data_IF_738173797828
#
_entry.id   IF_738173797828
#
_cell.length_a   1.000
_cell.length_b   1.000
_cell.length_c   1.000
_cell.angle_alpha   90.00
_cell.angle_beta   90.00
_cell.angle_gamma   90.00
#
_symmetry.space_group_name_H-M   'P 1'
#
loop_
_entity.id
_entity.type
_entity.pdbx_description
1 polymer ?
#
# COMPACT_ATOMS: atom_id res chain seq x y z
N UNK A 1 -14.37 4.43 13.10
CA UNK A 1 -13.45 3.98 12.91
C UNK A 1 -13.48 2.22 12.52
N UNK A 2 -13.60 2.30 10.89
CA UNK A 2 -14.73 0.74 10.49
C UNK A 2 -13.87 0.33 9.21
N UNK A 3 -12.59 0.70 8.84
CA UNK A 3 -11.86 0.70 7.73
C UNK A 3 -10.76 -0.90 7.70
N UNK A 4 -10.80 -1.69 8.79
CA UNK A 4 -10.24 -2.64 8.98
C UNK A 4 -11.09 -3.79 9.28
N UNK A 5 -11.65 -4.60 8.30
CA UNK A 5 -12.50 -6.07 8.96
C UNK A 5 -12.20 -6.73 8.12
N UNK A 6 -11.33 -6.96 7.11
CA UNK A 6 -11.07 -8.06 6.29
C UNK A 6 -9.83 -8.73 6.48
N UNK A 7 -9.38 -10.05 6.65
CA UNK A 7 -8.28 -10.78 7.43
C UNK A 7 -6.94 -10.50 6.15
N UNK A 8 -6.33 -9.60 6.23
CA UNK A 8 -5.77 -9.36 5.14
C UNK A 8 -4.69 -10.48 4.46
N UNK A 9 -4.14 -11.28 5.64
CA UNK A 9 -3.71 -12.05 5.22
C UNK A 9 -3.84 -13.13 4.06
N UNK A 10 -5.14 -13.26 4.31
CA UNK A 10 -5.78 -14.02 2.74
C UNK A 10 -5.83 -13.31 1.48
N UNK A 11 -6.18 -11.99 1.86
CA UNK A 11 -5.47 -11.21 0.57
C UNK A 11 -4.76 -11.41 -0.24
N UNK A 12 -3.39 -11.06 0.97
CA UNK A 12 -2.26 -11.02 0.11
C UNK A 12 -1.86 -12.56 -0.23
N UNK A 13 -1.98 -13.29 -0.06
CA UNK A 13 -1.97 -14.51 -0.33
C UNK A 13 -2.73 -15.33 -1.12
N UNK A 14 -3.82 -14.50 -1.57
CA UNK A 14 -4.82 -14.60 -2.96
C UNK A 14 -4.06 -13.83 -4.09
N UNK A 15 -3.54 -12.67 -4.30
CA UNK A 15 -3.33 -11.59 -4.78
C UNK A 15 -1.86 -12.50 -5.52
N UNK A 16 -1.03 -13.16 -4.80
CA UNK A 16 0.04 -13.67 -4.65
C UNK A 16 -0.23 -14.52 -5.93
N UNK A 17 -0.80 -15.40 -5.53
CA UNK A 17 -1.63 -16.93 -6.35
C UNK A 17 -2.25 -16.52 -7.21
N UNK A 18 -3.11 -15.12 -7.42
CA UNK A 18 -3.47 -14.66 -8.67
C UNK A 18 -2.69 -13.85 -9.82
N UNK A 19 -1.50 -13.30 -8.77
CA UNK A 19 -0.44 -13.00 -9.96
C UNK A 19 0.42 -14.09 -10.54
N UNK A 20 0.64 -14.79 -9.79
CA UNK A 20 1.19 -16.39 -10.36
C UNK A 20 0.55 -16.47 -12.05
N UNK A 21 -1.00 -16.90 -11.37
CA UNK A 21 -1.43 -17.89 -12.14
C UNK A 21 -1.75 -16.83 -13.47
N UNK A 22 -1.83 -15.22 -13.58
CA UNK A 22 -2.09 -14.46 -14.32
C UNK A 22 -0.63 -14.35 -15.66
N UNK A 23 0.38 -14.96 -15.44
CA UNK A 23 1.56 -14.75 -15.90
C UNK A 23 2.11 -12.90 -15.80
N UNK A 24 1.94 -12.03 -15.17
CA UNK A 24 1.94 -10.64 -15.03
C UNK A 24 3.27 -10.74 -14.80
N UNK A 25 3.69 -9.59 -15.33
CA UNK A 25 5.56 -9.29 -15.22
C UNK A 25 5.13 -7.72 -14.16
N UNK A 26 4.21 -7.20 -14.62
CA UNK A 26 3.91 -5.83 -13.55
C UNK A 26 2.50 -5.66 -12.63
N UNK A 27 2.20 -4.76 -11.91
CA UNK A 27 1.60 -4.42 -10.86
C UNK A 27 0.55 -3.46 -11.42
N UNK A 28 -0.48 -3.03 -11.29
CA UNK A 28 -1.31 -1.90 -11.53
C UNK A 28 -2.18 -1.58 -10.38
N UNK A 29 -1.85 -0.75 -9.29
CA UNK A 29 -2.50 -0.76 -8.05
C UNK A 29 -3.64 1.15 -8.52
N UNK A 30 -4.71 0.84 -8.36
CA UNK A 30 -6.18 1.47 -8.62
C UNK A 30 -6.97 1.57 -7.41
N UNK A 31 -6.37 2.64 -6.72
CA UNK A 31 -7.13 3.19 -5.43
C UNK A 31 -6.46 4.03 -4.25
N UNK A 32 -6.96 4.36 -3.36
CA UNK A 32 -6.55 4.80 -1.70
C UNK A 32 -5.54 3.68 -1.13
N UNK A 33 -4.51 4.21 -0.23
CA UNK A 33 -3.80 3.72 0.17
C UNK A 33 -3.93 2.09 0.77
N UNK A 34 -5.12 1.85 1.19
CA UNK A 34 -5.27 0.56 1.09
C UNK A 34 -4.90 -0.66 0.05
N UNK A 35 -5.72 -0.23 -0.98
CA UNK A 35 -5.02 -0.85 -2.49
C UNK A 35 -3.97 -0.97 -2.90
N UNK A 36 -3.48 0.21 -2.54
CA UNK A 36 -1.88 0.24 -2.76
C UNK A 36 -1.16 -0.58 -2.10
N UNK A 37 -1.18 0.18 -0.62
CA UNK A 37 -0.19 -1.04 0.49
C UNK A 37 -0.27 -2.71 0.37
N UNK A 38 -1.11 -3.17 -0.34
CA UNK A 38 -1.93 -4.24 -0.33
C UNK A 38 -1.18 -4.84 -1.58
N UNK A 39 -0.96 -3.50 -2.68
CA UNK A 39 -0.31 -3.99 -4.01
C UNK A 39 1.09 -4.42 -3.87
N UNK A 40 1.84 -3.01 -3.15
CA UNK A 40 3.50 -3.41 -2.88
C UNK A 40 3.53 -4.66 -1.85
N UNK A 41 3.09 -4.63 -0.86
CA UNK A 41 3.16 -6.24 -0.04
C UNK A 41 2.92 -7.28 -0.78
N UNK A 42 2.04 -7.40 -2.16
CA UNK A 42 1.97 -8.45 -2.63
C UNK A 42 3.44 -8.55 -3.90
N UNK A 43 3.85 -7.16 -4.35
CA UNK A 43 5.22 -7.27 -5.43
C UNK A 43 6.48 -7.63 -4.29
N UNK A 44 6.15 -7.20 -3.21
CA UNK A 44 7.54 -7.45 -2.18
C UNK A 44 7.74 -9.08 -2.14
N UNK A 45 6.31 -9.40 -1.54
CA UNK A 45 6.74 -11.45 -1.33
C UNK A 45 6.93 -12.45 -2.44
N UNK A 46 6.04 -11.71 -3.51
CA UNK A 46 6.41 -12.45 -4.98
C UNK A 46 8.29 -12.46 -5.15
N UNK A 47 8.97 -11.28 -5.15
CA UNK A 47 10.15 -11.73 -5.15
C UNK A 47 11.06 -11.90 -3.84
N UNK A 48 10.71 -11.77 -2.85
CA UNK A 48 10.72 -12.19 -1.19
C UNK A 48 10.03 -12.65 -0.52
N UNK A 49 9.71 -14.28 -0.95
CA UNK A 49 9.12 -15.39 -0.18
C UNK A 49 9.03 -15.64 0.95
N UNK A 50 10.36 -15.39 1.78
CA UNK A 50 10.75 -15.47 3.08
C UNK A 50 9.88 -14.62 4.18
N UNK A 51 9.03 -13.09 3.44
CA UNK A 51 8.12 -12.46 3.83
C UNK A 51 7.12 -12.49 3.97
N UNK A 52 6.37 -14.39 3.24
CA UNK A 52 4.72 -14.03 3.15
C UNK A 52 4.14 -14.11 4.31
N UNK A 53 4.36 -13.43 5.32
CA UNK A 53 3.35 -13.50 6.24
C UNK A 53 3.00 -12.07 6.54
N UNK A 54 3.98 -11.31 5.68
CA UNK A 54 3.96 -9.93 5.35
C UNK A 54 4.25 -8.99 7.15
N UNK A 55 4.24 -9.76 8.17
CA UNK A 55 4.51 -9.20 9.74
C UNK A 55 6.11 -9.74 9.77
N UNK A 56 6.50 -9.91 9.14
CA UNK A 56 8.42 -9.99 8.69
C UNK A 56 8.86 -8.95 8.56
N UNK A 57 7.70 -8.17 7.64
CA UNK A 57 8.09 -6.86 7.02
C UNK A 57 7.92 -5.75 7.83
N UNK A 58 7.66 -6.02 8.86
CA UNK A 58 7.54 -4.46 9.85
C UNK A 58 8.62 -4.16 10.53
N UNK A 59 8.75 -3.13 10.11
CA UNK A 59 10.13 -2.26 10.35
C UNK A 59 10.75 -2.35 9.47
N UNK A 60 12.25 -2.38 9.12
CA UNK A 60 12.94 -1.87 7.68
C UNK A 60 13.60 -3.56 7.63
N UNK A 61 12.73 -4.51 7.29
CA UNK A 61 13.28 -5.67 6.94
C UNK A 61 13.91 -5.51 5.70
N UNK A 62 14.89 -6.77 5.79
CA UNK A 62 16.03 -6.55 4.88
C UNK A 62 15.88 -7.39 3.43
N UNK A 63 14.71 -6.83 2.56
CA UNK A 63 14.30 -7.71 1.89
C UNK A 63 15.55 -7.46 0.76
N UNK A 64 16.09 -8.58 0.04
CA UNK A 64 17.65 -8.82 -1.09
C UNK A 64 16.59 -8.26 -2.42
N UNK A 65 15.39 -7.73 -3.07
CA UNK A 65 15.15 -7.97 -3.90
C UNK A 65 13.94 -7.13 -4.10
N UNK A 66 14.06 -6.05 -5.22
CA UNK A 66 13.20 -4.86 -5.58
C UNK A 66 11.83 -5.80 -5.89
N UNK A 67 10.99 -4.77 -5.15
CA UNK A 67 9.48 -5.42 -5.37
C UNK A 67 9.00 -5.65 -6.91
N UNK A 68 7.66 -6.19 -7.58
CA UNK A 68 7.57 -6.68 -8.74
C UNK A 68 6.99 -4.95 -9.23
N UNK A 69 7.80 -4.65 -10.31
CA UNK A 69 7.19 -3.29 -11.23
C UNK A 69 5.83 -2.68 -10.50
N UNK A 70 5.52 -1.87 -10.28
CA UNK A 70 4.05 -1.47 -9.49
C UNK A 70 3.95 -0.12 -10.15
N UNK A 71 2.76 0.22 -11.15
CA UNK A 71 1.93 1.41 -11.24
C UNK A 71 1.14 1.60 -10.59
N UNK A 72 0.88 2.97 -9.56
CA UNK A 72 0.54 3.08 -8.42
C UNK A 72 -0.45 5.05 -8.99
N UNK A 73 -2.16 4.60 -9.19
CA UNK A 73 -3.26 5.39 -9.57
C UNK A 73 -3.72 5.52 -8.24
N UNK A 74 -3.60 6.64 -8.03
CA UNK A 74 -4.15 7.03 -6.36
C UNK A 74 -5.91 7.61 -6.75
N UNK A 75 -6.76 7.12 -5.95
CA UNK A 75 -8.16 7.26 -6.11
C UNK A 75 -8.68 8.17 -4.71
N UNK A 76 -7.97 8.46 -4.41
CA UNK A 76 -8.08 9.36 -3.06
C UNK A 76 -6.87 10.38 -2.60
N UNK A 77 -7.21 11.65 -2.71
CA UNK A 77 -5.84 13.12 -2.11
C UNK A 77 -5.67 12.49 -0.91
N UNK A 78 -4.59 11.78 -0.23
CA UNK A 78 -4.77 11.74 1.17
C UNK A 78 -3.14 11.09 1.46
N UNK A 79 -3.44 9.77 1.34
CA UNK A 79 -2.15 8.95 1.90
C UNK A 79 -0.87 9.24 0.96
N UNK A 80 -0.57 9.85 0.04
CA UNK A 80 0.37 9.84 -0.58
C UNK A 80 0.89 8.08 -0.81
N UNK A 81 0.25 6.85 -0.78
CA UNK A 81 1.20 5.66 -0.69
C UNK A 81 1.62 5.31 -2.10
N UNK A 82 1.67 6.35 -3.43
CA UNK A 82 1.97 6.28 -4.72
C UNK A 82 3.49 6.41 -4.26
N UNK A 83 3.91 7.44 -3.27
CA UNK A 83 5.42 7.79 -4.10
C UNK A 83 6.28 7.51 -2.27
N UNK A 84 5.30 7.07 -1.10
CA UNK A 84 6.23 6.94 -0.17
C UNK A 84 6.84 4.90 -0.39
N UNK A 85 8.25 5.08 0.54
CA UNK A 85 8.88 3.50 0.94
C UNK A 85 7.75 2.95 1.65
N UNK A 86 7.11 3.51 2.24
CA UNK A 86 5.58 2.79 3.45
C UNK A 86 4.46 2.21 3.14
N UNK A 87 4.28 0.64 3.54
CA UNK A 87 3.26 0.08 3.48
C UNK A 87 2.57 0.04 5.00
N UNK A 88 1.59 0.05 5.21
CA UNK A 88 0.51 0.22 6.47
C UNK A 88 -0.10 -0.78 6.51
N UNK A 89 0.31 -1.69 7.32
CA UNK A 89 -0.98 -3.43 8.14
C UNK A 89 -1.72 -3.76 8.72
N UNK A 90 -2.48 -3.78 8.94
CA UNK A 90 -3.20 -4.29 10.02
C UNK A 90 -3.18 -6.24 10.81
N UNK A 91 -2.26 -5.85 12.01
CA UNK A 91 -2.78 -7.20 12.76
C UNK A 91 -3.68 -7.93 13.25
N UNK A 92 -4.46 -8.75 12.91
CA UNK A 92 -5.46 -9.16 13.09
C UNK A 92 -5.75 -9.59 14.42
N UNK A 93 -4.70 -10.70 14.51
CA UNK A 93 -4.27 -11.18 15.68
C UNK A 93 -3.66 -10.68 16.82
N UNK A 94 -2.85 -9.60 17.10
CA UNK A 94 -2.61 -8.72 17.61
C UNK A 94 -3.13 -7.26 18.37
N UNK A 95 -4.66 -7.37 17.12
CA UNK A 95 -5.59 -6.42 16.70
C UNK A 95 -4.74 -4.86 16.90
N UNK A 96 -3.40 -5.02 16.01
CA UNK A 96 -2.93 -3.81 15.97
C UNK A 96 -2.15 -3.04 14.43
N UNK A 97 -1.64 -2.24 14.26
CA UNK A 97 -1.21 -1.20 13.34
C UNK A 97 0.17 -1.60 12.74
N UNK A 98 0.91 -2.38 11.89
CA UNK A 98 1.92 -2.08 11.64
C UNK A 98 2.41 -1.04 10.34
N UNK A 99 3.50 -0.74 10.56
CA UNK A 99 4.13 -0.10 9.24
C UNK A 99 5.42 -0.96 9.34
N UNK A 100 5.64 -0.87 7.77
CA UNK A 100 6.77 -1.60 7.08
C UNK A 100 7.64 0.11 6.54
N UNK A 101 9.03 -0.28 6.23
CA UNK A 101 9.69 0.81 5.52
C UNK A 101 10.44 -0.40 4.84
N UNK A 102 10.49 -0.08 3.12
CA UNK A 102 10.93 -0.26 2.42
C UNK A 102 11.78 0.16 0.74
N UNK A 103 12.85 0.89 0.71
CA UNK A 103 12.83 1.22 -0.72
C UNK A 103 12.82 0.57 -1.56
N UNK A 104 12.43 -1.00 -1.82
CA UNK A 104 12.09 -1.84 -2.88
C UNK A 104 10.89 -2.14 -3.07
N UNK A 105 10.21 -1.56 -2.40
CA UNK A 105 8.39 -1.35 -2.28
C UNK A 105 7.70 0.38 -2.89
N UNK A 106 8.65 0.66 -3.59
CA UNK A 106 8.51 2.26 -4.17
C UNK A 106 7.92 1.75 -5.65
N UNK A 107 6.81 2.37 -5.77
CA UNK A 107 5.73 2.36 -7.13
C UNK A 107 6.81 2.97 -8.54
N UNK A 108 7.22 2.18 -9.73
CA UNK A 108 8.05 3.11 -10.44
C UNK A 108 7.18 4.33 -11.68
N UNK A 109 6.01 3.96 -11.43
CA UNK A 109 5.52 5.52 -11.98
C UNK A 109 4.01 5.69 -11.12
N UNK A 110 3.83 6.61 -10.62
CA UNK A 110 2.86 7.38 -10.11
C UNK A 110 1.86 7.99 -10.92
N UNK A 111 0.78 7.70 -11.21
CA UNK A 111 -0.71 8.48 -12.14
C UNK A 111 -1.49 9.20 -11.35
N UNK A 112 -1.03 10.68 -11.37
CA UNK A 112 -1.73 11.86 -9.97
C UNK A 112 -2.88 12.06 -11.15
N UNK A 113 -4.02 11.74 -11.41
CA UNK A 113 -5.32 12.30 -12.06
C UNK A 113 -6.76 12.44 -11.31
N UNK A 114 -6.70 13.75 -11.08
CA UNK A 114 -7.75 14.50 -10.48
C UNK A 114 -9.35 13.79 -10.83
N UNK A 115 -9.26 13.30 -12.23
CA UNK A 115 -10.26 12.87 -12.68
C UNK A 115 -11.02 11.59 -11.83
N UNK A 116 -9.90 10.76 -11.40
CA UNK A 116 -9.83 9.27 -10.99
C UNK A 116 -10.33 9.86 -9.49
N UNK A 117 -10.19 10.89 -8.60
CA UNK A 117 -10.34 10.81 -7.43
C UNK A 117 -12.01 12.38 -6.98
N UNK A 118 -12.59 12.51 -8.20
CA UNK A 118 -13.69 13.18 -8.85
C UNK A 118 -15.01 12.88 -7.90
N UNK A 119 -15.14 11.78 -8.10
CA UNK A 119 -16.08 10.17 -7.33
C UNK A 119 -16.19 10.47 -5.89
N UNK A 120 -15.16 10.66 -4.86
CA UNK A 120 -14.93 10.49 -3.81
C UNK A 120 -16.63 11.21 -3.79
N UNK A 121 -17.07 10.34 -2.47
CA UNK A 121 -18.12 11.09 -1.79
C UNK A 121 -17.36 12.53 -0.84
N UNK A 122 -18.38 13.43 -0.37
CA UNK A 122 -17.44 14.76 0.06
C UNK A 122 -17.32 14.71 1.38
N UNK A 123 -17.69 13.59 2.41
CA UNK A 123 -16.77 12.95 3.58
C UNK A 123 -15.59 12.82 3.70
N UNK A 124 -15.23 11.89 2.37
CA UNK A 124 -14.23 10.57 2.34
C UNK A 124 -13.49 12.06 1.44
N UNK A 125 -13.92 12.92 0.62
CA UNK A 125 -12.92 14.33 0.17
C UNK A 125 -12.40 14.78 1.91
N UNK A 126 -12.90 15.20 2.59
CA UNK A 126 -12.79 16.26 3.59
C UNK A 126 -11.35 15.31 4.16
N UNK A 127 -11.94 13.85 4.65
CA UNK A 127 -11.27 13.31 5.66
C UNK A 127 -9.69 13.58 5.04
N UNK A 128 -9.46 13.03 3.84
CA UNK A 128 -8.45 12.40 3.43
C UNK A 128 -7.89 14.23 2.85
N UNK A 129 -7.94 14.75 2.30
CA UNK A 129 -7.72 16.30 2.45
C UNK A 129 -6.75 16.78 4.03
N UNK A 130 -8.05 16.18 4.72
CA UNK A 130 -7.12 16.54 6.23
C UNK A 130 -5.93 15.38 6.53
N UNK A 131 -6.11 14.21 6.56
CA UNK A 131 -4.96 13.39 6.46
C UNK A 131 -3.38 13.92 5.64
N UNK A 132 -3.69 13.92 4.61
CA UNK A 132 -2.27 14.82 3.81
C UNK A 132 -2.16 16.34 4.27
N UNK A 133 -2.92 16.96 4.95
CA UNK A 133 -2.65 18.14 5.14
C UNK A 133 -1.46 17.54 6.86
N UNK A 134 -1.92 16.85 7.59
CA UNK A 134 -1.53 16.00 8.52
C UNK A 134 0.50 15.58 8.23
N UNK A 135 -0.07 14.92 7.16
CA UNK A 135 1.08 14.52 6.63
C UNK A 135 2.32 15.64 6.52
N UNK A 136 2.34 16.89 6.14
CA UNK A 136 2.37 17.94 5.68
C UNK A 136 3.40 18.72 7.08
N UNK A 137 2.08 18.73 8.00
CA UNK A 137 2.62 19.49 9.12
C UNK A 137 3.31 18.47 9.76
N UNK A 138 3.16 17.05 10.03
CA UNK A 138 4.21 16.66 10.70
C UNK A 138 5.49 16.31 9.89
N UNK A 139 5.56 16.04 8.69
CA UNK A 139 6.66 16.15 7.68
C UNK A 139 7.45 17.28 8.08
N UNK A 140 7.08 18.61 8.30
CA UNK A 140 8.01 19.93 8.30
C UNK A 140 8.43 19.85 9.65
N UNK A 141 7.60 19.41 10.56
CA UNK A 141 8.51 19.27 11.93
C UNK A 141 9.09 18.29 12.49
N UNK A 142 9.65 17.19 11.55
CA UNK A 142 10.56 16.13 11.62
C UNK A 142 11.73 16.12 10.28
#
# INVERSE_FOLDING_TARGET
MKWFRIPRLRLWQQGVETFKQSGADYLIAIGGGSPQDTCKAIGIIINNPEFADVRSLEGGAETKNAAVPMIAIPTTAGTAAEVTIKLRDYDVQNRRKFVCYDPHDIPVVAIIDADMMSSMPASLKAATGVDALTHAIEGYNH
#
